data_IF_463328415128
#
_entry.id   IF_463328415128
#
_cell.length_a   1.000
_cell.length_b   1.000
_cell.length_c   1.000
_cell.angle_alpha   90.00
_cell.angle_beta   90.00
_cell.angle_gamma   90.00
#
_symmetry.space_group_name_H-M   'P 1'
#
loop_
_entity.id
_entity.type
_entity.pdbx_description
1 polymer ?
#
# COMPACT_ATOMS: atom_id res chain seq x y z
N UNK A 1 -6.40 -14.71 14.22
CA UNK A 1 -5.74 -14.81 13.52
C UNK A 1 -5.08 -13.73 13.12
N UNK A 2 -4.06 -13.46 14.19
CA UNK A 2 -3.40 -12.10 14.72
C UNK A 2 -2.08 -11.99 13.34
N UNK A 3 -2.33 -10.50 12.66
CA UNK A 3 -1.59 -10.10 11.44
C UNK A 3 -0.61 -9.12 11.93
N UNK A 4 0.67 -9.23 11.63
CA UNK A 4 1.75 -8.33 11.93
C UNK A 4 1.89 -7.43 10.53
N UNK A 5 1.95 -6.38 11.07
CA UNK A 5 3.03 -4.89 9.60
C UNK A 5 4.65 -4.95 9.85
N UNK A 6 5.18 -4.84 9.20
CA UNK A 6 6.43 -4.84 8.92
C UNK A 6 6.98 -3.10 7.76
N UNK A 7 7.74 -2.68 8.36
CA UNK A 7 8.38 -1.46 7.22
C UNK A 7 9.10 -1.98 7.07
N UNK A 8 9.86 -2.14 5.62
CA UNK A 8 10.74 -2.72 4.83
C UNK A 8 11.89 -1.99 4.75
N UNK A 9 12.07 -0.54 5.09
CA UNK A 9 12.83 0.34 5.50
C UNK A 9 14.06 -0.30 6.64
N UNK A 10 12.72 -0.96 7.55
CA UNK A 10 13.77 -1.20 8.83
C UNK A 10 14.44 -2.48 8.86
N UNK A 11 14.11 -3.58 7.44
CA UNK A 11 15.04 -4.52 7.65
C UNK A 11 16.26 -5.05 6.76
N UNK A 12 16.97 -5.38 7.47
CA UNK A 12 17.87 -5.64 6.93
C UNK A 12 17.87 -6.67 5.64
N UNK A 13 18.82 -6.82 4.91
CA UNK A 13 18.69 -7.19 3.63
C UNK A 13 18.50 -9.23 3.81
N UNK A 14 19.21 -9.66 5.23
CA UNK A 14 18.92 -10.91 4.96
C UNK A 14 17.47 -11.18 6.38
N UNK A 15 17.08 -10.03 6.70
CA UNK A 15 15.38 -10.37 7.36
C UNK A 15 14.34 -10.09 5.89
N UNK A 16 14.94 -9.47 5.03
CA UNK A 16 14.01 -8.92 4.01
C UNK A 16 14.28 -10.35 2.69
N UNK A 17 15.35 -11.09 2.62
CA UNK A 17 15.55 -12.09 1.66
C UNK A 17 14.68 -13.40 1.69
N UNK A 18 13.89 -14.21 2.68
CA UNK A 18 13.57 -15.20 2.80
C UNK A 18 11.81 -14.63 2.02
N UNK A 19 11.19 -13.20 2.45
CA UNK A 19 10.23 -12.49 1.62
C UNK A 19 10.21 -12.69 0.48
N UNK A 20 10.72 -12.52 -0.04
CA UNK A 20 10.63 -11.74 -1.73
C UNK A 20 9.84 -12.79 -2.66
N UNK A 21 10.29 -13.79 -2.56
CA UNK A 21 9.11 -15.12 -3.61
C UNK A 21 7.68 -14.67 -3.25
N UNK A 22 7.15 -14.34 -1.86
CA UNK A 22 5.90 -13.96 -1.41
C UNK A 22 5.81 -12.89 -1.79
N UNK A 23 6.54 -11.61 -1.43
CA UNK A 23 6.45 -9.90 -1.68
C UNK A 23 6.32 -9.96 -3.65
N UNK A 24 7.07 -10.56 -4.68
CA UNK A 24 6.87 -10.94 -5.63
C UNK A 24 5.35 -11.48 -6.15
N UNK A 25 5.01 -12.45 -5.33
CA UNK A 25 3.40 -13.19 -5.85
C UNK A 25 2.22 -12.09 -5.20
N UNK A 26 2.82 -11.44 -3.97
CA UNK A 26 1.45 -10.58 -3.73
C UNK A 26 1.32 -8.80 -4.92
N UNK A 27 2.80 -8.79 -5.46
CA UNK A 27 2.46 -7.97 -6.23
C UNK A 27 2.79 -7.93 -8.00
N UNK A 28 2.45 -9.29 -7.94
CA UNK A 28 1.72 -9.62 -9.72
C UNK A 28 0.43 -10.21 -9.19
N UNK A 29 -0.29 -10.12 -8.08
CA UNK A 29 -1.76 -10.08 -7.77
C UNK A 29 -2.30 -9.09 -8.00
N UNK A 30 -1.58 -7.97 -7.89
CA UNK A 30 -2.18 -6.48 -8.10
C UNK A 30 -1.98 -6.35 -9.99
N UNK A 31 -0.51 -6.59 -10.56
CA UNK A 31 -0.61 -6.34 -11.38
C UNK A 31 -1.53 -6.81 -12.37
N UNK A 32 -1.52 -7.70 -12.47
CA UNK A 32 -2.94 -8.63 -13.00
C UNK A 32 -3.94 -8.73 -13.02
N UNK A 33 -4.32 -7.43 -12.03
CA UNK A 33 -5.85 -7.05 -12.30
C UNK A 33 -5.91 -5.06 -13.05
N UNK A 34 -4.42 -5.17 -13.30
CA UNK A 34 -4.13 -3.66 -13.83
C UNK A 34 -2.67 -3.84 -15.33
N UNK A 35 -2.59 -4.78 -16.25
CA UNK A 35 -1.65 -5.02 -16.85
C UNK A 35 -1.28 -4.25 -17.92
N UNK A 36 -2.20 -3.18 -18.33
CA UNK A 36 -1.83 -2.04 -19.04
C UNK A 36 -1.42 -0.69 -18.21
N UNK A 37 -1.84 -1.02 -17.25
CA UNK A 37 -1.25 0.25 -16.19
C UNK A 37 -0.02 -0.15 -15.21
N UNK A 38 0.35 -1.46 -14.87
CA UNK A 38 1.76 -1.09 -14.00
C UNK A 38 2.00 -2.59 -13.94
N UNK A 39 3.59 -2.91 -13.63
CA UNK A 39 4.04 -3.61 -13.57
C UNK A 39 4.70 -3.94 -12.40
N UNK A 40 5.36 -5.58 -11.80
CA UNK A 40 6.30 -5.64 -10.94
C UNK A 40 7.36 -5.15 -10.61
N UNK A 41 8.40 -4.88 -12.02
CA UNK A 41 9.82 -4.31 -12.30
C UNK A 41 9.54 -2.85 -11.99
N UNK A 42 7.94 -2.20 -12.27
CA UNK A 42 8.44 -0.79 -12.09
C UNK A 42 7.90 -0.66 -10.34
N UNK A 43 7.07 -1.06 -10.31
CA UNK A 43 6.53 -0.82 -8.71
C UNK A 43 7.06 -1.04 -7.68
N UNK A 44 7.73 -2.29 -7.98
CA UNK A 44 9.14 -2.61 -6.99
C UNK A 44 10.45 -1.32 -7.67
N UNK A 45 10.85 -1.29 -8.59
CA UNK A 45 11.44 -0.18 -9.07
C UNK A 45 11.57 1.25 -7.88
N UNK A 46 9.89 1.74 -8.17
CA UNK A 46 9.77 2.39 -7.65
C UNK A 46 10.30 2.45 -5.44
N UNK A 47 9.85 1.50 -5.17
CA UNK A 47 10.40 1.14 -4.14
C UNK A 47 11.91 1.29 -3.57
N UNK A 48 12.47 0.49 -4.43
CA UNK A 48 13.81 0.05 -4.41
C UNK A 48 14.47 1.90 -4.77
N UNK A 49 13.69 2.68 -5.29
CA UNK A 49 14.65 4.24 -5.37
C UNK A 49 14.08 4.86 -4.03
N UNK A 50 13.51 4.75 -3.52
CA UNK A 50 12.60 5.05 -2.16
C UNK A 50 11.53 6.19 -2.50
N UNK A 51 11.09 5.97 -3.65
CA UNK A 51 9.75 6.73 -4.37
C UNK A 51 8.56 6.38 -3.59
N UNK A 52 8.44 5.28 -3.27
CA UNK A 52 7.58 4.55 -2.20
C UNK A 52 7.78 3.77 -1.33
N UNK A 53 6.35 3.18 -0.59
CA UNK A 53 7.19 2.88 0.54
C UNK A 53 6.52 1.62 0.41
N UNK A 54 7.58 0.61 0.84
CA UNK A 54 6.68 -0.86 0.73
C UNK A 54 6.73 -1.80 2.40
N UNK A 55 5.44 -2.27 2.47
CA UNK A 55 5.11 -2.75 3.92
C UNK A 55 4.69 -4.15 3.27
N UNK A 56 4.97 -5.11 4.37
CA UNK A 56 5.01 -6.38 4.89
C UNK A 56 3.65 -6.45 5.82
N UNK A 57 2.88 -7.76 5.25
CA UNK A 57 1.70 -7.85 6.37
C UNK A 57 1.86 -9.62 6.68
N UNK A 58 2.33 -10.06 7.48
CA UNK A 58 2.83 -11.30 8.14
C UNK A 58 1.62 -11.80 8.70
N UNK A 59 1.49 -13.21 8.63
CA UNK A 59 1.06 -13.84 9.54
C UNK A 59 1.53 -14.24 10.21
N UNK A 60 0.57 -15.89 11.41
CA UNK A 60 1.40 -16.16 12.49
C UNK A 60 2.38 -16.81 11.85
N UNK A 61 2.58 -17.63 10.95
CA UNK A 61 3.49 -18.17 10.20
C UNK A 61 4.98 -17.32 9.57
N UNK A 62 4.89 -16.25 9.59
CA UNK A 62 5.27 -15.35 8.89
C UNK A 62 5.85 -15.03 7.64
N UNK A 63 4.73 -15.33 7.05
CA UNK A 63 4.11 -15.45 5.31
C UNK A 63 3.81 -14.04 5.10
N UNK A 64 4.36 -13.59 3.82
CA UNK A 64 3.87 -12.57 3.55
C UNK A 64 1.71 -12.63 2.63
N UNK A 65 1.02 -12.10 3.57
CA UNK A 65 -0.33 -12.15 3.17
C UNK A 65 -0.70 -11.17 2.29
N UNK A 66 -0.46 -9.73 2.34
CA UNK A 66 -0.55 -8.63 1.94
C UNK A 66 0.85 -7.56 1.54
N UNK A 67 1.00 -7.56 0.66
CA UNK A 67 2.18 -6.34 0.70
C UNK A 67 1.51 -4.53 0.18
N UNK A 68 1.02 -4.11 0.86
CA UNK A 68 0.65 -2.48 0.30
C UNK A 68 2.31 -1.65 -0.12
N UNK A 69 1.68 -0.86 -0.55
CA UNK A 69 2.55 0.08 -1.09
C UNK A 69 2.09 1.88 -1.12
N UNK A 70 2.68 2.16 -0.09
CA UNK A 70 2.02 3.55 0.20
C UNK A 70 3.53 4.62 -0.71
N UNK A 71 2.86 6.05 -0.93
CA UNK A 71 3.60 7.21 -1.15
C UNK A 71 3.58 8.48 -0.09
N UNK A 72 4.31 9.55 -0.26
CA UNK A 72 4.16 10.64 0.38
C UNK A 72 3.48 11.51 -0.61
N UNK A 73 2.48 12.33 -1.25
CA UNK A 73 2.07 13.01 -2.02
C UNK A 73 2.30 14.62 -1.38
N UNK A 74 3.15 15.50 -1.96
CA UNK A 74 3.34 16.81 -1.62
C UNK A 74 2.48 17.91 -2.43
N UNK A 75 1.10 18.26 -2.33
CA UNK A 75 0.42 18.92 -3.00
C UNK A 75 1.55 20.07 -3.43
N UNK A 76 1.29 20.23 -4.65
CA UNK A 76 2.12 21.82 -5.42
C UNK A 76 1.45 23.30 -4.73
N UNK A 77 -0.02 22.91 -3.99
CA UNK A 77 -0.60 24.16 -4.29
C UNK A 77 -0.64 24.82 -3.05
N UNK A 78 -0.31 24.30 -2.07
CA UNK A 78 -0.09 24.68 -0.71
C UNK A 78 0.94 23.58 0.09
N UNK A 79 1.74 22.95 -0.19
CA UNK A 79 2.47 22.32 0.28
C UNK A 79 2.39 21.25 1.32
N UNK A 80 0.69 20.55 1.44
CA UNK A 80 0.25 20.31 2.21
C UNK A 80 0.71 18.12 1.71
N UNK A 81 1.35 17.59 2.57
CA UNK A 81 1.69 16.20 2.68
C UNK A 81 0.92 15.42 2.58
N UNK A 82 0.23 14.10 2.14
CA UNK A 82 -0.95 13.62 2.40
C UNK A 82 0.38 11.80 2.17
N UNK A 83 -0.69 11.23 2.50
CA UNK A 83 -0.46 9.60 2.68
C UNK A 83 -1.30 9.32 2.03
N UNK A 84 -0.75 8.55 0.66
CA UNK A 84 -1.13 7.77 -0.66
C UNK A 84 -1.07 6.59 -0.16
N UNK A 85 -2.39 5.71 -0.30
CA UNK A 85 -2.35 4.28 -0.72
C UNK A 85 -2.57 4.01 -1.88
N UNK A 86 -1.26 3.47 -2.69
CA UNK A 86 -1.13 3.46 -4.03
C UNK A 86 -1.39 1.72 -4.65
N UNK A 87 -1.17 1.16 -4.29
CA UNK A 87 -0.95 -0.37 -4.22
C UNK A 87 -1.50 -1.19 -2.98
N UNK A 88 -2.27 -2.11 -3.32
CA UNK A 88 -2.26 -3.84 -2.26
C UNK A 88 -2.39 -4.54 -3.15
N UNK A 89 -1.00 -5.39 -2.69
CA UNK A 89 -0.76 -6.69 -3.61
C UNK A 89 -0.79 -7.63 -2.74
N UNK A 90 -1.31 -9.43 -2.95
CA UNK A 90 -1.64 -10.16 -2.49
C UNK A 90 -3.30 -10.45 -1.64
N UNK A 91 -3.55 -10.96 -0.40
CA UNK A 91 -4.94 -11.27 -0.20
C UNK A 91 -4.86 -11.01 1.44
N UNK A 92 -6.16 -10.93 1.60
CA UNK A 92 -6.40 -10.81 3.34
C UNK A 92 -6.84 -9.33 3.68
N UNK A 93 -6.81 -8.24 2.32
CA UNK A 93 -7.08 -6.76 2.76
C UNK A 93 -7.98 -6.41 4.10
N UNK A 94 -9.24 -7.40 4.13
CA UNK A 94 -10.15 -7.01 4.78
C UNK A 94 -9.67 -7.28 6.46
N UNK A 95 -8.70 -8.45 6.83
CA UNK A 95 -7.86 -8.58 8.00
C UNK A 95 -6.84 -7.45 8.54
N UNK A 96 -6.18 -7.37 7.31
CA UNK A 96 -5.13 -6.09 7.20
C UNK A 96 -5.58 -4.86 7.73
N UNK A 97 -6.63 -4.03 7.38
CA UNK A 97 -7.36 -2.65 7.71
C UNK A 97 -6.95 -2.27 9.33
N UNK A 98 -7.51 -3.23 9.90
CA UNK A 98 -6.90 -2.84 11.17
C UNK A 98 -5.64 -2.15 11.28
N UNK A 99 -4.63 -2.70 10.88
CA UNK A 99 -3.13 -2.19 10.96
C UNK A 99 -2.39 -1.43 9.79
N UNK A 100 -3.36 -0.55 8.84
CA UNK A 100 -3.28 0.66 8.29
C UNK A 100 -3.34 1.72 9.08
N UNK A 101 -4.06 1.74 10.61
CA UNK A 101 -3.85 3.11 11.25
C UNK A 101 -2.03 2.86 12.00
N UNK A 102 -1.41 2.05 11.49
CA UNK A 102 -0.02 2.05 12.29
C UNK A 102 1.14 2.92 10.96
N UNK A 103 0.74 2.37 9.97
CA UNK A 103 1.06 3.07 8.61
C UNK A 103 0.45 4.54 8.54
N UNK A 104 -0.36 4.61 9.14
CA UNK A 104 -0.86 6.46 8.93
C UNK A 104 -0.15 7.14 10.51
N UNK A 105 0.05 6.11 11.41
CA UNK A 105 0.51 6.71 12.31
C UNK A 105 2.48 7.02 12.26
N UNK A 106 2.93 6.15 11.36
CA UNK A 106 3.90 6.22 10.84
C UNK A 106 4.02 7.74 9.85
N UNK A 107 3.11 7.39 9.57
CA UNK A 107 3.42 9.06 8.19
C UNK A 107 2.74 10.37 9.11
N UNK A 108 1.93 10.18 9.99
CA UNK A 108 1.96 11.57 10.35
C UNK A 108 3.28 11.93 11.55
N UNK A 109 3.92 10.99 12.35
CA UNK A 109 4.89 10.85 12.91
C UNK A 109 6.25 11.13 11.81
N UNK A 110 6.56 10.63 10.93
CA UNK A 110 7.75 10.81 10.16
C UNK A 110 7.75 11.81 8.94
N UNK A 111 6.40 12.38 8.59
CA UNK A 111 5.97 13.18 7.67
C UNK A 111 5.06 14.82 8.19
N UNK A 112 4.42 14.50 9.33
CA UNK A 112 3.67 15.69 9.31
C UNK A 112 2.33 15.25 8.44
N UNK A 113 1.74 14.27 8.06
CA UNK A 113 0.76 14.33 7.20
C UNK A 113 -0.25 14.38 8.23
N UNK A 114 -1.57 15.14 7.94
CA UNK A 114 -2.78 15.25 8.23
C UNK A 114 -3.57 14.27 7.37
N UNK A 115 -3.89 13.64 6.42
CA UNK A 115 -4.47 13.46 5.64
C UNK A 115 -4.09 11.97 4.90
N UNK A 116 -5.28 10.90 4.81
CA UNK A 116 -4.85 9.66 3.77
C UNK A 116 -5.67 9.77 2.86
N UNK A 117 -5.32 9.15 1.66
CA UNK A 117 -5.96 8.88 0.66
C UNK A 117 -5.68 7.20 -0.29
N UNK A 118 -7.17 6.75 -0.48
CA UNK A 118 -6.66 5.88 -1.15
C UNK A 118 -7.70 5.44 -2.29
N UNK A 119 -6.55 5.48 -3.44
CA UNK A 119 -7.47 4.84 -5.21
C UNK A 119 -7.38 3.90 -4.65
N UNK A 120 -8.84 3.22 -5.48
CA UNK A 120 -9.30 1.85 -4.99
C UNK A 120 -10.57 1.28 -5.52
N UNK A 121 -11.09 0.47 -6.10
CA UNK A 121 -12.07 -0.02 -7.27
C UNK A 121 -13.43 -0.09 -5.62
N UNK A 122 -14.67 1.08 -6.68
CA UNK A 122 -15.91 0.77 -5.65
C UNK A 122 -15.95 -0.52 -4.85
N UNK A 123 -15.61 -1.36 -5.31
CA UNK A 123 -16.05 -2.31 -4.22
C UNK A 123 -15.10 -2.48 -2.61
N UNK A 124 -14.29 -1.33 -2.52
CA UNK A 124 -13.75 -1.12 -1.16
C UNK A 124 -14.73 -0.03 -0.59
N UNK A 125 -15.25 0.23 -1.07
CA UNK A 125 -16.03 1.64 -0.93
C UNK A 125 -16.80 1.33 1.00
N UNK A 126 -17.36 0.33 0.53
CA UNK A 126 -18.01 -0.50 2.18
C UNK A 126 -17.19 -0.54 3.43
N UNK A 127 -15.88 -1.39 2.63
CA UNK A 127 -14.52 -1.66 3.45
C UNK A 127 -14.33 -0.69 4.42
N UNK A 128 -13.76 0.09 3.42
CA UNK A 128 -12.87 1.61 4.10
C UNK A 128 -13.88 2.62 4.64
N UNK A 129 -15.41 2.38 4.34
CA UNK A 129 -15.89 2.96 5.14
C UNK A 129 -16.10 2.94 6.79
N UNK A 130 -15.97 1.61 7.01
CA UNK A 130 -15.68 1.14 8.65
C UNK A 130 -14.33 1.84 8.94
N UNK A 131 -13.40 2.47 8.19
CA UNK A 131 -12.24 2.71 9.06
C UNK A 131 -12.16 4.27 7.94
N UNK A 132 -13.16 5.03 8.08
CA UNK A 132 -13.59 6.55 7.89
C UNK A 132 -12.87 7.06 6.99
N UNK A 133 -12.52 6.62 5.65
CA UNK A 133 -12.24 7.11 4.73
C UNK A 133 -14.39 7.06 3.74
N UNK A 134 -13.88 8.55 3.04
CA UNK A 134 -14.83 8.97 2.50
C UNK A 134 -14.71 9.08 0.79
N UNK A 135 -15.58 8.22 0.26
CA UNK A 135 -15.61 8.59 -1.26
C UNK A 135 -15.32 10.00 -1.70
N UNK A 136 -14.36 10.98 -2.34
CA UNK A 136 -14.43 11.93 -3.17
C UNK A 136 -14.03 12.32 -4.01
N UNK A 137 -13.72 11.17 -5.28
CA UNK A 137 -13.38 11.73 -6.46
C UNK A 137 -14.35 10.27 -6.89
N UNK A 138 -14.25 10.70 -8.24
CA UNK A 138 -14.87 9.48 -9.26
C UNK A 138 -13.90 9.96 -10.71
N UNK A 139 -13.17 8.67 -11.19
CA UNK A 139 -12.90 8.80 -12.61
C UNK A 139 -13.42 8.17 -13.92
N UNK A 140 -13.80 9.35 -14.62
CA UNK A 140 -14.17 8.75 -15.83
C UNK A 140 -13.04 8.85 -17.21
N UNK A 141 -13.18 7.46 -17.86
CA UNK A 141 -12.74 6.98 -18.89
C UNK A 141 -13.61 6.50 -19.86
N UNK A 142 -12.51 6.87 -21.38
CA UNK A 142 -12.89 6.89 -22.70
C UNK A 142 -11.53 6.74 -23.55
N UNK A 143 -12.24 5.35 -24.75
CA UNK A 143 -10.81 5.15 -25.26
C UNK A 143 -10.88 6.38 -26.37
N UNK A 144 -9.95 6.61 -27.06
CA UNK A 144 -9.76 7.28 -28.05
C UNK A 144 -9.66 6.89 -29.19
#
# INVERSE_FOLDING_TARGET
MTLTLKNTQHMTTEEMEPHWPEIIACITKYCDKFPDEETVEHALGQCFRGERQLWLILDEESKVVLTPITEIITLASNGKKILMYAQAGGSRIEDALPLMSEIEEWAKQEHGVTQAHWWGRKGYRKLLGDYGFNESIVVFKKDI
#
